data_IF_711509356620
#
_entry.id   IF_711509356620
#
_cell.length_a   1.000
_cell.length_b   1.000
_cell.length_c   1.000
_cell.angle_alpha   90.00
_cell.angle_beta   90.00
_cell.angle_gamma   90.00
#
_symmetry.space_group_name_H-M   'P 1'
#
loop_
_entity.id
_entity.type
_entity.pdbx_description
1 polymer ?
#
# COMPACT_ATOMS: atom_id res chain seq x y z
N UNK A 1 -4.70 5.49 -24.71
CA UNK A 1 -3.70 4.93 -23.90
C UNK A 1 -4.35 4.13 -22.73
N UNK A 2 -4.87 4.23 -21.50
CA UNK A 2 -5.76 4.12 -20.38
C UNK A 2 -6.37 2.89 -20.96
N UNK A 3 -7.46 3.21 -22.04
CA UNK A 3 -8.21 2.13 -22.30
C UNK A 3 -7.61 0.94 -22.96
N UNK A 4 -6.40 0.90 -23.33
CA UNK A 4 -5.76 0.07 -23.75
C UNK A 4 -4.51 -0.30 -22.65
N UNK A 5 -4.20 0.19 -22.01
CA UNK A 5 -3.12 -0.40 -20.83
C UNK A 5 -3.81 0.29 -19.58
N UNK A 6 -3.91 -0.29 -18.88
CA UNK A 6 -4.56 -0.07 -17.25
C UNK A 6 -3.26 0.88 -16.58
N UNK A 7 -3.38 1.89 -16.31
CA UNK A 7 -2.49 2.23 -15.39
C UNK A 7 -2.22 1.89 -13.72
N UNK A 8 -1.12 1.50 -13.35
CA UNK A 8 -0.86 1.06 -11.62
C UNK A 8 -1.93 1.40 -10.90
N UNK A 9 -2.45 0.93 -9.39
CA UNK A 9 -2.96 0.97 -8.65
C UNK A 9 -2.51 2.47 -7.82
N UNK A 10 -1.05 2.34 -7.73
CA UNK A 10 -0.44 3.90 -7.37
C UNK A 10 0.80 3.55 -8.13
N UNK A 11 1.63 4.79 -8.19
CA UNK A 11 3.20 4.72 -8.26
C UNK A 11 3.81 6.17 -8.34
N UNK A 12 4.95 6.44 -7.65
CA UNK A 12 5.50 7.86 -7.54
C UNK A 12 6.65 8.05 -8.63
N UNK A 13 6.59 9.46 -9.21
CA UNK A 13 7.74 9.43 -10.49
C UNK A 13 8.30 10.68 -9.82
N UNK A 14 10.16 10.63 -9.89
CA UNK A 14 11.01 11.34 -9.67
C UNK A 14 11.30 12.41 -10.46
N UNK A 15 11.02 13.50 -10.85
CA UNK A 15 11.17 14.65 -11.98
C UNK A 15 11.94 15.73 -11.35
N UNK A 16 13.33 15.83 -12.37
CA UNK A 16 14.49 16.77 -12.00
C UNK A 16 13.94 17.82 -13.22
N UNK A 17 13.87 19.59 -12.95
CA UNK A 17 14.10 20.37 -13.97
C UNK A 17 15.39 20.98 -13.84
N UNK A 18 15.95 21.13 -15.00
CA UNK A 18 17.20 21.78 -15.55
C UNK A 18 17.03 22.97 -15.92
N UNK A 19 15.50 23.74 -15.73
CA UNK A 19 14.98 24.75 -16.38
C UNK A 19 14.75 25.01 -18.18
N UNK A 20 15.73 23.85 -18.67
CA UNK A 20 15.94 24.07 -20.01
C UNK A 20 14.87 22.17 -20.23
N UNK A 21 15.10 21.73 -19.49
CA UNK A 21 14.29 20.19 -19.46
C UNK A 21 13.86 20.03 -18.11
N UNK A 22 12.70 19.39 -18.37
CA UNK A 22 11.92 18.21 -17.18
C UNK A 22 11.89 16.56 -17.40
N UNK A 23 12.74 16.17 -16.89
CA UNK A 23 12.49 14.67 -17.05
C UNK A 23 12.67 13.78 -15.73
N UNK A 24 11.64 12.52 -16.24
CA UNK A 24 11.31 11.24 -15.43
C UNK A 24 12.68 11.24 -15.09
N UNK A 25 13.53 10.76 -13.54
CA UNK A 25 14.54 10.15 -13.21
C UNK A 25 14.41 8.75 -12.42
N UNK A 26 13.35 8.86 -11.84
CA UNK A 26 12.96 7.91 -11.35
C UNK A 26 11.35 7.20 -11.51
N UNK A 27 10.84 6.18 -11.49
CA UNK A 27 9.41 5.38 -11.27
C UNK A 27 9.28 4.55 -10.05
N UNK A 28 8.51 4.21 -9.53
CA UNK A 28 8.42 3.54 -7.87
C UNK A 28 6.98 2.90 -7.94
N UNK A 29 6.91 1.98 -8.15
CA UNK A 29 5.19 1.19 -8.50
C UNK A 29 5.33 0.75 -6.74
N UNK A 30 5.92 1.46 -5.59
CA UNK A 30 5.57 1.06 -4.35
C UNK A 30 5.99 1.72 -3.50
N UNK A 31 5.60 3.43 -3.68
CA UNK A 31 5.70 4.22 -3.35
C UNK A 31 5.86 4.35 -1.43
N UNK A 32 6.81 5.11 -1.09
CA UNK A 32 6.97 4.80 0.43
C UNK A 32 6.85 6.42 0.89
N UNK A 33 6.08 7.57 0.38
CA UNK A 33 5.71 8.75 0.68
C UNK A 33 4.57 9.07 0.91
N UNK A 34 3.04 8.48 1.12
CA UNK A 34 2.09 8.86 1.48
C UNK A 34 1.87 9.74 2.60
N UNK A 35 2.70 9.84 3.33
CA UNK A 35 2.91 11.16 4.93
C UNK A 35 3.46 12.37 4.53
N UNK A 36 4.06 12.24 2.74
CA UNK A 36 4.20 13.61 2.61
C UNK A 36 3.22 14.66 1.94
N UNK A 37 1.87 13.69 1.87
CA UNK A 37 1.06 14.34 0.69
C UNK A 37 0.35 15.81 1.88
N UNK A 38 0.37 16.92 1.15
CA UNK A 38 0.07 17.94 2.02
C UNK A 38 -1.62 17.52 2.03
N UNK A 39 -2.46 18.69 3.00
CA UNK A 39 -3.46 18.98 3.79
C UNK A 39 -4.33 19.04 2.11
N UNK A 40 -3.99 19.97 1.77
CA UNK A 40 -4.95 20.76 0.16
C UNK A 40 -5.22 19.69 -1.05
N UNK A 41 -3.99 18.53 -0.52
CA UNK A 41 -4.35 16.88 -1.68
C UNK A 41 -5.24 15.91 -1.43
N UNK A 42 -4.87 16.02 -0.01
CA UNK A 42 -6.10 14.42 0.69
C UNK A 42 -7.20 14.14 0.01
N UNK A 43 -8.24 15.34 0.16
CA UNK A 43 -9.25 14.87 -0.99
C UNK A 43 -9.38 14.44 -2.07
N UNK A 44 -7.94 15.21 -2.87
CA UNK A 44 -7.96 14.48 -4.49
C UNK A 44 -7.14 13.34 -4.08
N UNK A 45 -6.65 13.20 -3.44
CA UNK A 45 -5.78 11.65 -3.02
C UNK A 45 -6.67 10.25 -2.61
N UNK A 46 -7.29 10.63 -1.40
CA UNK A 46 -8.77 10.08 -1.74
C UNK A 46 -9.63 9.51 -2.97
N UNK A 47 -10.13 10.47 -3.67
CA UNK A 47 -10.49 10.45 -4.57
C UNK A 47 -9.72 9.71 -5.76
N UNK A 48 -8.71 9.75 -5.53
CA UNK A 48 -7.94 8.75 -6.61
C UNK A 48 -7.92 7.34 -6.01
N UNK A 49 -7.83 7.02 -5.25
CA UNK A 49 -7.60 5.74 -4.37
C UNK A 49 -9.51 4.93 -4.80
N UNK A 50 -10.21 5.91 -4.86
CA UNK A 50 -11.58 5.45 -4.91
C UNK A 50 -11.71 5.16 -6.64
N UNK A 51 -11.20 6.00 -7.69
CA UNK A 51 -11.07 5.32 -9.05
C UNK A 51 -10.16 4.14 -9.18
N UNK A 52 -8.84 4.24 -8.09
CA UNK A 52 -8.25 2.90 -8.68
C UNK A 52 -8.72 1.65 -7.90
N UNK A 53 -10.22 1.27 -7.09
CA UNK A 53 -10.46 0.17 -6.56
C UNK A 53 -11.20 0.09 -7.43
N UNK A 54 -11.59 1.14 -8.06
CA UNK A 54 -13.44 1.06 -8.65
C UNK A 54 -12.76 0.18 -10.23
N UNK A 55 -11.81 0.83 -10.53
CA UNK A 55 -11.05 -0.12 -11.71
C UNK A 55 -10.52 -1.20 -11.66
N UNK A 56 -10.33 -1.78 -10.64
CA UNK A 56 -9.44 -2.84 -10.17
C UNK A 56 -10.15 -4.18 -9.41
N UNK A 57 -10.94 -3.45 -8.62
CA UNK A 57 -11.83 -4.40 -7.51
C UNK A 57 -12.78 -3.45 -7.37
N UNK A 58 -13.83 -3.58 -8.17
CA UNK A 58 -15.27 -2.38 -7.84
C UNK A 58 -16.09 -3.03 -6.53
N UNK A 59 -16.10 -4.43 -6.25
CA UNK A 59 -16.70 -5.03 -5.32
C UNK A 59 -15.64 -5.05 -4.29
N UNK A 60 -14.83 -4.49 -4.07
CA UNK A 60 -13.80 -4.72 -2.61
C UNK A 60 -14.27 -4.24 -1.76
N UNK A 61 -14.71 -4.90 -0.42
CA UNK A 61 -14.62 -4.20 0.72
C UNK A 61 -13.55 -4.25 1.86
N UNK A 62 -12.35 -5.61 1.62
CA UNK A 62 -11.58 -5.53 2.15
C UNK A 62 -10.73 -5.46 1.78
N UNK A 63 -9.08 -4.72 2.49
CA UNK A 63 -8.06 -4.39 1.44
C UNK A 63 -7.09 -4.48 2.53
N UNK A 64 -6.06 -5.84 2.28
CA UNK A 64 -4.92 -6.09 3.20
C UNK A 64 -3.60 -5.31 2.46
N UNK A 65 -3.22 -4.47 3.13
CA UNK A 65 -1.91 -4.02 2.97
C UNK A 65 -0.81 -4.79 3.70
N UNK A 66 0.32 -4.96 2.48
CA UNK A 66 1.65 -6.49 2.94
C UNK A 66 2.43 -5.35 2.62
N UNK A 67 3.31 -4.78 3.90
CA UNK A 67 4.51 -3.37 4.11
C UNK A 67 5.53 -4.43 3.58
N UNK A 68 6.63 -3.61 3.67
CA UNK A 68 8.43 -4.13 3.82
C UNK A 68 8.31 -4.10 5.05
N UNK A 69 9.52 -5.00 5.33
CA UNK A 69 9.80 -5.34 7.05
C UNK A 69 10.60 -4.04 7.28
N UNK A 70 10.63 -3.54 7.45
CA UNK A 70 11.17 -1.94 7.96
C UNK A 70 10.65 -2.11 9.22
N UNK A 71 11.29 -2.79 10.58
CA UNK A 71 10.87 -2.74 12.07
C UNK A 71 11.03 -1.42 12.58
N UNK A 72 12.48 -0.36 12.09
CA UNK A 72 12.65 0.74 12.78
C UNK A 72 12.78 1.94 12.14
N UNK A 73 12.07 2.66 11.21
CA UNK A 73 11.97 3.10 10.38
C UNK A 73 10.80 4.08 10.29
N UNK A 74 10.91 5.01 11.49
CA UNK A 74 9.31 5.66 11.90
C UNK A 74 8.52 6.61 10.70
N UNK A 75 9.46 7.35 9.53
CA UNK A 75 9.23 7.44 8.58
C UNK A 75 8.16 6.03 7.37
N UNK A 76 8.71 5.29 8.02
CA UNK A 76 8.46 4.39 6.42
C UNK A 76 6.86 3.79 7.56
N UNK A 77 6.66 3.67 8.74
CA UNK A 77 5.45 3.57 10.01
C UNK A 77 4.31 4.95 9.30
N UNK A 78 5.04 6.17 9.65
CA UNK A 78 4.45 7.03 9.57
C UNK A 78 3.67 6.86 8.00
N UNK A 79 4.02 6.25 6.74
CA UNK A 79 4.00 6.46 5.23
C UNK A 79 2.83 5.27 5.54
N UNK A 80 3.06 3.76 5.68
CA UNK A 80 2.16 3.15 6.20
C UNK A 80 0.78 3.32 7.01
N UNK A 81 0.79 3.94 8.16
CA UNK A 81 -0.53 4.74 8.88
C UNK A 81 -1.26 5.59 8.08
N UNK A 82 -0.41 6.51 6.78
CA UNK A 82 -1.35 7.06 6.18
C UNK A 82 -1.86 6.52 5.15
N UNK A 83 -1.27 5.64 4.45
CA UNK A 83 -1.69 4.90 3.37
C UNK A 83 -3.04 4.12 3.92
N UNK A 84 -2.90 3.58 4.90
CA UNK A 84 -4.13 2.76 5.66
C UNK A 84 -4.95 3.57 6.15
N UNK A 85 -4.77 5.26 6.45
CA UNK A 85 -5.55 5.69 6.59
C UNK A 85 -6.62 6.53 5.42
N UNK A 86 -6.03 6.73 4.23
CA UNK A 86 -6.38 7.03 3.04
C UNK A 86 -7.39 6.13 2.66
N UNK A 87 -7.29 4.30 2.71
CA UNK A 87 -7.87 3.44 1.90
C UNK A 87 -8.77 3.51 3.06
N UNK A 88 -9.19 3.63 4.24
CA UNK A 88 -9.94 3.34 5.17
C UNK A 88 -10.98 4.74 4.74
N UNK A 89 -10.79 5.97 4.63
CA UNK A 89 -11.49 6.78 4.18
C UNK A 89 -12.33 6.63 2.43
N UNK A 90 -11.43 5.85 2.08
CA UNK A 90 -12.28 5.11 1.06
C UNK A 90 -13.18 4.04 1.02
N UNK A 91 -13.55 3.54 2.30
CA UNK A 91 -14.50 3.41 2.91
C UNK A 91 -14.37 1.75 2.54
N UNK A 92 -13.04 1.27 2.54
CA UNK A 92 -12.66 0.01 2.83
C UNK A 92 -12.36 -0.62 4.02
N UNK A 93 -12.53 -1.77 4.73
CA UNK A 93 -11.85 -2.33 6.04
C UNK A 93 -10.45 -2.77 5.34
N UNK A 94 -9.68 -1.83 5.97
CA UNK A 94 -8.03 -1.74 5.64
C UNK A 94 -7.60 -2.72 6.61
N UNK A 95 -6.47 -3.25 6.20
CA UNK A 95 -5.76 -4.59 7.44
C UNK A 95 -4.10 -3.90 6.91
N UNK A 96 -3.40 -3.53 8.36
CA UNK A 96 -2.10 -4.07 8.10
C UNK A 96 -1.70 -5.35 8.16
N UNK A 97 -1.07 -6.43 7.31
CA UNK A 97 -0.58 -7.75 7.99
C UNK A 97 0.56 -7.99 6.95
N UNK A 98 1.51 -9.03 7.74
CA UNK A 98 2.84 -9.51 7.22
C UNK A 98 3.02 -10.70 7.46
N UNK A 99 3.50 -11.65 7.26
CA UNK A 99 3.82 -12.91 7.33
C UNK A 99 5.42 -13.20 7.86
N UNK A 100 6.06 -11.76 8.76
CA UNK A 100 7.56 -11.94 9.22
C UNK A 100 6.96 -11.88 10.41
N UNK A 101 7.43 -13.06 11.39
CA UNK A 101 7.27 -12.79 12.81
C UNK A 101 8.20 -11.50 13.26
N UNK A 102 9.23 -11.22 12.71
CA UNK A 102 9.78 -9.94 13.00
C UNK A 102 8.92 -8.32 13.14
N UNK A 103 8.06 -8.10 12.05
CA UNK A 103 7.62 -7.28 11.66
C UNK A 103 6.10 -7.20 12.78
N UNK A 104 5.38 -8.68 12.59
CA UNK A 104 4.19 -9.24 13.36
C UNK A 104 4.23 -8.88 15.11
N UNK A 105 5.85 -9.07 15.33
CA UNK A 105 6.44 -8.85 16.81
C UNK A 105 6.33 -6.99 17.30
N UNK A 106 6.02 -6.35 16.14
CA UNK A 106 5.41 -4.78 16.54
C UNK A 106 4.30 -4.45 17.42
N UNK A 107 3.23 -5.49 17.36
CA UNK A 107 2.18 -5.58 17.18
C UNK A 107 0.90 -4.74 16.49
N UNK A 108 1.95 -3.11 16.45
CA UNK A 108 0.82 -2.38 15.70
C UNK A 108 1.74 -1.43 14.96
N UNK A 109 1.21 -0.56 14.06
CA UNK A 109 2.21 0.45 13.81
C UNK A 109 1.63 1.50 14.19
N UNK A 110 2.38 2.33 14.45
CA UNK A 110 2.42 3.71 15.20
C UNK A 110 2.60 4.85 14.39
N UNK A 111 1.73 5.74 14.59
CA UNK A 111 1.51 7.24 13.14
C UNK A 111 1.14 8.30 13.99
N UNK A 112 1.26 9.63 13.30
CA UNK A 112 0.35 10.72 13.35
C UNK A 112 -0.33 10.40 12.14
N UNK A 113 -1.79 10.45 12.67
CA UNK A 113 -2.64 10.36 11.22
C UNK A 113 -2.90 11.76 10.80
N UNK A 114 -4.02 11.91 9.91
CA UNK A 114 -3.75 13.71 9.16
C UNK A 114 -4.38 14.72 9.92
N UNK A 115 -4.67 14.73 11.15
CA UNK A 115 -4.79 15.58 11.95
C UNK A 115 -3.79 15.84 12.75
N UNK A 116 -2.25 14.99 12.96
CA UNK A 116 -1.12 15.22 13.70
C UNK A 116 -1.11 14.67 15.24
N UNK A 117 -2.43 13.47 15.22
CA UNK A 117 -2.46 12.92 16.69
C UNK A 117 -1.70 11.65 16.69
N UNK A 118 -1.46 11.17 18.17
CA UNK A 118 -0.54 9.83 17.89
C UNK A 118 -2.08 8.75 17.60
N UNK A 119 -1.76 7.60 16.85
CA UNK A 119 -3.09 6.64 16.18
C UNK A 119 -2.00 5.67 16.17
N UNK A 120 -2.18 4.34 16.68
CA UNK A 120 -1.97 3.44 16.34
C UNK A 120 -3.04 2.24 15.37
N UNK A 121 -2.24 0.99 14.51
CA UNK A 121 -3.17 0.01 13.99
C UNK A 121 -2.74 -1.10 14.02
N UNK A 122 -3.47 -2.34 14.69
CA UNK A 122 -2.86 -3.46 14.80
C UNK A 122 -2.26 -4.26 13.45
N UNK A 123 -1.13 -5.04 13.55
CA UNK A 123 -0.49 -5.73 12.88
C UNK A 123 -1.20 -7.12 12.79
N UNK A 124 -1.50 -7.69 11.92
CA UNK A 124 -2.15 -9.01 11.82
C UNK A 124 -1.51 -10.08 11.07
N UNK A 125 -1.44 -10.80 11.73
CA UNK A 125 -0.45 -11.91 11.09
C UNK A 125 -0.94 -12.90 9.39
N UNK A 126 -0.46 -13.26 8.76
CA UNK A 126 -1.13 -13.86 7.48
C UNK A 126 -0.57 -14.88 7.34
N UNK A 127 -1.48 -16.05 6.60
CA UNK A 127 -1.02 -16.95 6.67
C UNK A 127 -1.17 -17.31 4.63
N UNK A 128 -0.40 -18.25 4.09
CA UNK A 128 -1.17 -18.94 3.36
C UNK A 128 -1.56 -20.03 3.19
N UNK A 129 -2.65 -20.23 2.15
CA UNK A 129 -3.59 -21.59 2.10
C UNK A 129 -4.14 -21.33 1.02
N UNK A 130 -4.08 -22.89 0.08
CA UNK A 130 -4.32 -23.31 -1.11
C UNK A 130 -4.46 -21.75 -2.23
N UNK A 131 -2.54 -20.94 -1.68
CA UNK A 131 -2.50 -20.35 -3.08
C UNK A 131 -3.44 -18.53 -2.95
N UNK A 132 -3.70 -18.43 -1.66
CA UNK A 132 -4.26 -17.28 -1.10
C UNK A 132 -3.92 -16.98 0.40
N UNK A 133 -4.29 -15.58 0.54
CA UNK A 133 -3.41 -14.99 1.95
C UNK A 133 -5.16 -14.79 2.81
N UNK A 134 -4.51 -15.14 4.19
CA UNK A 134 -5.51 -15.27 4.62
C UNK A 134 -5.43 -14.44 6.34
N UNK A 135 -6.18 -14.01 6.64
CA UNK A 135 -6.22 -13.19 7.82
C UNK A 135 -7.07 -13.08 8.40
N UNK A 136 -6.82 -13.48 9.85
CA UNK A 136 -8.05 -14.06 10.89
C UNK A 136 -8.88 -14.98 9.91
N UNK A 137 -8.64 -15.80 9.49
CA UNK A 137 -9.28 -17.02 8.60
C UNK A 137 -9.97 -16.82 7.38
N UNK A 138 -9.64 -15.20 7.26
CA UNK A 138 -10.90 -14.44 6.04
C UNK A 138 -9.98 -14.10 4.86
N UNK A 139 -9.68 -14.28 3.48
CA UNK A 139 -9.26 -13.81 2.21
C UNK A 139 -9.94 -12.68 2.23
N UNK A 140 -8.70 -11.75 1.77
CA UNK A 140 -9.06 -10.05 1.53
C UNK A 140 -9.51 -9.89 0.42
N UNK A 141 -10.47 -8.95 -0.18
CA UNK A 141 -10.58 -8.65 -1.61
C UNK A 141 -10.06 -8.11 -2.15
N UNK A 142 -9.08 -7.59 -1.77
CA UNK A 142 -7.54 -6.79 -2.33
C UNK A 142 -6.41 -7.04 -1.53
N UNK A 143 -5.57 -7.05 -2.33
CA UNK A 143 -4.09 -7.03 -1.65
C UNK A 143 -3.55 -5.98 -2.10
N UNK A 144 -3.08 -4.96 -1.74
CA UNK A 144 -1.51 -3.89 -1.90
C UNK A 144 -0.62 -4.31 -1.13
N UNK A 145 -0.08 -4.75 -2.18
CA UNK A 145 1.91 -4.77 -1.90
C UNK A 145 1.92 -3.66 -1.47
N UNK A 146 2.89 -2.86 -0.74
CA UNK A 146 3.79 -2.14 -0.31
C UNK A 146 5.48 -2.35 0.00
N UNK A 147 5.61 -3.78 -0.54
CA UNK A 147 6.85 -4.74 -0.68
C UNK A 147 7.60 -4.74 -2.01
N UNK A 148 8.00 -4.25 -2.31
CA UNK A 148 9.27 -4.46 -3.76
C UNK A 148 9.94 -5.90 -3.85
N UNK A 149 9.71 -6.48 -3.25
CA UNK A 149 10.38 -8.09 -2.91
C UNK A 149 11.94 -7.67 -3.57
N UNK A 150 12.63 -6.85 -3.41
CA UNK A 150 13.92 -6.57 -4.48
C UNK A 150 15.06 -7.84 -3.68
N UNK A 151 14.83 -8.51 -3.07
CA UNK A 151 15.34 -9.77 -2.42
C UNK A 151 15.28 -10.93 -2.77
N UNK A 152 13.85 -10.88 -3.56
CA UNK A 152 13.71 -11.92 -3.87
C UNK A 152 12.02 -12.05 -3.72
N UNK A 153 11.25 -12.58 -4.88
CA UNK A 153 9.56 -12.84 -4.57
C UNK A 153 9.55 -14.34 -3.72
N UNK A 154 9.20 -13.96 -2.49
CA UNK A 154 8.84 -15.41 -1.65
C UNK A 154 8.00 -16.71 -2.74
N UNK A 155 8.61 -17.83 -2.22
CA UNK A 155 8.24 -18.93 -3.38
C UNK A 155 6.33 -18.75 -3.18
N UNK A 156 6.06 -18.46 -2.33
CA UNK A 156 4.56 -18.62 -1.75
C UNK A 156 4.10 -17.15 -2.45
N UNK A 157 4.71 -16.12 -3.04
CA UNK A 157 3.77 -15.59 -3.65
C UNK A 157 4.91 -15.47 -5.33
N UNK A 158 4.87 -16.76 -5.41
CA UNK A 158 5.75 -16.75 -7.45
C UNK A 158 4.93 -17.30 -8.03
N UNK A 159 3.54 -17.94 -7.82
CA UNK A 159 3.52 -19.11 -8.91
C UNK A 159 1.45 -18.44 -8.25
N UNK A 160 1.23 -17.54 -7.83
CA UNK A 160 -0.28 -16.91 -7.05
C UNK A 160 -0.23 -15.43 -7.29
N UNK A 161 -1.59 -15.27 -7.94
CA UNK A 161 -1.86 -13.95 -7.69
C UNK A 161 -2.10 -12.79 -8.39
N UNK A 162 -3.40 -12.43 -8.37
CA UNK A 162 -3.79 -11.37 -8.64
C UNK A 162 -3.46 -10.25 -8.06
N UNK A 163 -2.08 -9.59 -7.58
CA UNK A 163 -1.50 -8.39 -7.74
C UNK A 163 -2.10 -7.79 -9.04
N UNK A 164 -2.34 -6.52 -8.65
CA UNK A 164 -2.14 -5.57 -9.83
C UNK A 164 -0.87 -5.92 -10.65
N UNK A 165 -0.68 -6.89 -10.77
CA UNK A 165 0.21 -6.98 -11.96
C UNK A 165 0.34 -6.42 -12.80
N UNK A 166 1.06 -5.57 -13.86
CA UNK A 166 0.64 -5.06 -14.19
C UNK A 166 0.95 -5.85 -15.92
#
# INVERSE_FOLDING_TARGET
MFAKYKPPFYSSVDLRNACFKIAPIDTNLFPAGFNNIGEDDRRSTVQAFMSAVERHCPHAETVLIIPENHTRNLYYHQHIGHLHALLSNVGLKTIIGSHEDSFCNLNEIVFKNLEGLPTSVPIKKVHFEKNSLYVDGKKPDLVLLNNDFSSGIPAEYQDNWLVVKH
#
